data_IF_497548323346
#
_entry.id   IF_497548323346
#
_cell.length_a   1.000
_cell.length_b   1.000
_cell.length_c   1.000
_cell.angle_alpha   90.00
_cell.angle_beta   90.00
_cell.angle_gamma   90.00
#
_symmetry.space_group_name_H-M   'P 1'
#
loop_
_entity.id
_entity.type
_entity.pdbx_description
1 polymer ?
#
# COMPACT_ATOMS: atom_id res chain seq x y z
N UNK A 1 -8.56 -18.07 14.90
CA UNK A 1 -6.92 -17.47 14.72
C UNK A 1 -6.14 -17.93 13.48
N UNK A 2 -5.61 -19.28 13.61
CA UNK A 2 -4.70 -19.54 12.61
C UNK A 2 -5.69 -19.82 11.15
N UNK A 3 -6.70 -20.11 10.84
CA UNK A 3 -7.36 -20.16 9.68
C UNK A 3 -7.23 -18.68 8.83
N UNK A 4 -7.37 -17.64 9.92
CA UNK A 4 -7.59 -15.81 9.56
C UNK A 4 -6.38 -15.37 8.38
N UNK A 5 -4.88 -15.97 9.41
CA UNK A 5 -4.22 -15.65 8.73
C UNK A 5 -3.60 -16.79 7.55
N UNK A 6 -4.19 -17.94 7.85
CA UNK A 6 -3.60 -18.36 6.42
C UNK A 6 -4.41 -18.16 5.75
N UNK A 7 -5.56 -17.85 5.28
CA UNK A 7 -6.59 -17.11 4.35
C UNK A 7 -5.57 -15.76 3.93
N UNK A 8 -5.23 -15.05 4.66
CA UNK A 8 -4.26 -13.88 4.72
C UNK A 8 -3.03 -14.23 3.77
N UNK A 9 -2.11 -15.53 3.97
CA UNK A 9 -1.03 -15.78 2.99
C UNK A 9 -1.36 -16.49 1.54
N UNK A 10 -3.06 -16.84 1.91
CA UNK A 10 -3.06 -17.09 0.64
C UNK A 10 -3.57 -16.15 -0.54
N UNK A 11 -3.77 -15.18 0.21
CA UNK A 11 -4.00 -14.19 -0.83
C UNK A 11 -3.21 -13.71 -1.12
N UNK A 12 -1.83 -13.13 -0.20
CA UNK A 12 -0.83 -12.31 -0.34
C UNK A 12 -0.33 -13.37 -1.58
N UNK A 13 -0.12 -14.71 -1.50
CA UNK A 13 0.27 -15.46 -2.78
C UNK A 13 -0.12 -14.86 -3.97
N UNK A 14 -1.57 -15.26 -4.18
CA UNK A 14 -2.39 -14.82 -5.32
C UNK A 14 -2.43 -13.65 -6.12
N UNK A 15 -2.17 -12.67 -5.21
CA UNK A 15 -1.45 -11.05 -5.05
C UNK A 15 0.09 -11.23 -5.92
N UNK A 16 1.02 -12.21 -5.14
CA UNK A 16 2.00 -11.98 -6.07
C UNK A 16 2.22 -12.66 -7.25
N UNK A 17 1.61 -13.53 -7.54
CA UNK A 17 1.25 -14.58 -8.52
C UNK A 17 0.48 -13.71 -10.11
N UNK A 18 -0.55 -13.13 -9.05
CA UNK A 18 -1.01 -12.31 -10.43
C UNK A 18 -0.07 -11.12 -10.67
N UNK A 19 0.72 -10.40 -9.70
CA UNK A 19 1.48 -9.37 -9.91
C UNK A 19 2.87 -9.81 -11.65
N UNK A 20 2.94 -10.76 -10.51
CA UNK A 20 4.52 -11.38 -11.87
C UNK A 20 3.86 -11.93 -13.17
N UNK A 21 2.61 -12.35 -13.26
CA UNK A 21 1.62 -12.86 -14.84
C UNK A 21 1.80 -11.45 -15.88
N UNK A 22 1.40 -10.43 -14.50
CA UNK A 22 0.87 -9.02 -15.50
C UNK A 22 2.03 -8.30 -16.17
N UNK A 23 3.39 -8.88 -15.56
CA UNK A 23 4.90 -8.29 -16.35
C UNK A 23 4.76 -8.85 -17.96
N UNK A 24 4.11 -9.97 -18.31
CA UNK A 24 3.80 -10.30 -19.99
C UNK A 24 2.47 -10.00 -20.18
N UNK A 25 3.07 -9.48 -21.15
CA UNK A 25 1.24 -9.32 -22.14
C UNK A 25 0.53 -10.36 -22.40
N UNK A 26 1.10 -11.42 -23.13
CA UNK A 26 0.33 -12.77 -23.31
C UNK A 26 -0.55 -13.32 -21.89
N UNK A 27 0.16 -13.33 -20.77
CA UNK A 27 -0.50 -13.10 -19.27
C UNK A 27 -1.23 -12.61 -18.39
N UNK A 28 -1.35 -11.05 -19.32
CA UNK A 28 -1.44 -10.00 -18.35
C UNK A 28 -3.33 -10.06 -17.71
N UNK A 29 -3.92 -10.63 -18.91
CA UNK A 29 -5.60 -10.82 -18.56
C UNK A 29 -5.28 -12.41 -17.57
N UNK A 30 -4.79 -13.06 -17.46
CA UNK A 30 -5.14 -14.27 -16.41
C UNK A 30 -4.34 -13.48 -15.22
N UNK A 31 -3.14 -12.68 -15.10
CA UNK A 31 -2.68 -12.09 -14.08
C UNK A 31 -3.63 -11.20 -13.13
N UNK A 32 -4.07 -10.61 -14.07
CA UNK A 32 -5.11 -9.48 -13.46
C UNK A 32 -6.28 -10.31 -12.56
N UNK A 33 -6.97 -11.21 -13.01
CA UNK A 33 -7.58 -12.01 -12.64
C UNK A 33 -7.54 -12.68 -11.28
N UNK A 34 -6.15 -13.25 -11.44
CA UNK A 34 -5.59 -14.10 -10.40
C UNK A 34 -5.24 -13.21 -9.17
N UNK A 35 -5.49 -11.84 -9.44
CA UNK A 35 -4.78 -10.50 -8.43
C UNK A 35 -6.04 -10.14 -7.87
N UNK A 36 -7.24 -9.52 -8.92
CA UNK A 36 -8.31 -9.69 -8.37
C UNK A 36 -9.10 -10.27 -7.31
N UNK A 37 -8.73 -12.18 -7.27
CA UNK A 37 -9.19 -12.94 -6.86
C UNK A 37 -8.43 -13.06 -5.19
N UNK A 38 -7.18 -12.67 -5.08
CA UNK A 38 -6.28 -12.56 -3.95
C UNK A 38 -6.78 -11.15 -3.18
N UNK A 39 -7.46 -10.28 -3.83
CA UNK A 39 -7.88 -8.81 -3.07
C UNK A 39 -8.94 -9.01 -2.99
N UNK A 40 -9.99 -9.33 -3.72
CA UNK A 40 -11.20 -10.40 -2.94
C UNK A 40 -10.98 -11.18 -1.98
N UNK A 41 -10.76 -11.97 -1.55
CA UNK A 41 -10.55 -13.18 -0.44
C UNK A 41 -9.94 -12.27 0.64
N UNK A 42 -8.78 -11.37 0.55
CA UNK A 42 -8.21 -10.55 1.42
C UNK A 42 -9.43 -9.48 2.45
N UNK A 43 -10.24 -9.03 1.60
CA UNK A 43 -11.42 -8.07 1.56
C UNK A 43 -12.41 -8.98 2.47
N UNK A 44 -12.57 -10.04 1.74
CA UNK A 44 -13.90 -10.88 2.19
C UNK A 44 -13.13 -11.17 3.84
N UNK A 45 -11.99 -11.54 4.14
CA UNK A 45 -10.92 -12.11 5.12
C UNK A 45 -11.25 -11.00 6.03
N UNK A 46 -11.41 -9.87 5.89
CA UNK A 46 -10.71 -8.63 6.47
C UNK A 46 -12.25 -8.25 6.88
N UNK A 47 -13.74 -8.58 6.26
CA UNK A 47 -14.79 -8.35 6.62
C UNK A 47 -15.53 -9.27 8.39
N UNK A 48 -15.07 -10.62 7.86
CA UNK A 48 -15.10 -12.01 8.74
C UNK A 48 -14.21 -11.75 9.57
N UNK A 49 -13.08 -11.11 9.92
CA UNK A 49 -12.14 -10.29 10.95
C UNK A 49 -12.94 -10.31 12.09
N UNK A 50 -12.92 -10.72 13.43
CA UNK A 50 -13.15 -10.12 14.74
C UNK A 50 -12.90 -9.03 14.76
N UNK A 51 -13.89 -7.62 14.70
CA UNK A 51 -13.33 -6.19 15.09
C UNK A 51 -13.79 -5.93 16.23
N UNK A 52 -12.26 -5.60 16.79
CA UNK A 52 -12.22 -4.88 18.14
C UNK A 52 -13.02 -4.00 18.21
N UNK A 53 -14.15 -3.49 18.80
CA UNK A 53 -15.20 -2.00 19.00
C UNK A 53 -15.87 -2.51 18.70
N UNK A 54 -17.18 -0.90 18.43
CA UNK A 54 -18.78 -1.56 18.68
C UNK A 54 -18.93 -1.37 16.99
N UNK A 55 -20.18 -2.61 16.71
CA UNK A 55 -20.77 -3.11 15.43
C UNK A 55 -20.97 -1.66 14.14
N UNK A 56 -20.78 -0.81 14.89
CA UNK A 56 -20.80 0.30 13.95
C UNK A 56 -19.82 0.58 12.68
N UNK A 57 -18.80 -0.45 13.21
CA UNK A 57 -17.70 0.46 12.24
C UNK A 57 -17.91 -0.36 10.65
N UNK A 58 -18.54 -1.46 10.70
CA UNK A 58 -19.41 -2.02 9.49
C UNK A 58 -19.79 -1.06 8.60
N UNK A 59 -20.56 -0.32 8.93
CA UNK A 59 -20.81 0.92 8.32
C UNK A 59 -19.92 1.78 7.36
N UNK A 60 -19.04 2.10 8.11
CA UNK A 60 -17.80 3.22 7.56
C UNK A 60 -16.77 2.05 6.29
N UNK A 61 -16.80 0.64 6.50
CA UNK A 61 -16.14 -0.16 5.68
C UNK A 61 -16.92 -0.38 4.38
N UNK A 62 -18.31 -0.68 4.47
CA UNK A 62 -19.10 -1.17 3.30
C UNK A 62 -19.48 0.53 2.79
N UNK A 63 -19.27 1.69 3.57
CA UNK A 63 -19.40 3.12 2.76
C UNK A 63 -17.83 3.01 2.18
N UNK A 64 -16.93 2.62 2.54
CA UNK A 64 -15.28 3.27 1.94
C UNK A 64 -15.61 2.04 0.59
N UNK A 65 -15.60 0.82 1.01
CA UNK A 65 -15.33 0.21 -0.27
C UNK A 65 -16.33 0.57 -1.02
N UNK A 66 -17.79 0.66 -0.81
CA UNK A 66 -18.79 1.08 -2.07
C UNK A 66 -18.07 2.58 -2.86
N UNK A 67 -17.89 3.38 -2.46
CA UNK A 67 -17.43 4.83 -2.88
C UNK A 67 -15.69 4.12 -3.48
N UNK A 68 -15.39 3.81 -3.21
CA UNK A 68 -14.04 2.79 -4.03
C UNK A 68 -14.14 2.45 -5.06
N UNK A 69 -15.32 1.52 -4.92
CA UNK A 69 -15.86 0.34 -6.43
C UNK A 69 -16.35 1.43 -7.31
N UNK A 70 -16.89 2.36 -6.86
CA UNK A 70 -17.62 3.44 -7.75
C UNK A 70 -16.76 4.10 -8.49
N UNK A 71 -16.25 4.50 -7.67
CA UNK A 71 -14.51 5.54 -8.58
C UNK A 71 -13.90 4.63 -9.09
N UNK A 72 -13.74 3.43 -8.66
CA UNK A 72 -12.21 2.53 -9.82
C UNK A 72 -13.66 2.22 -10.81
N UNK A 73 -14.76 1.60 -10.79
CA UNK A 73 -15.86 1.98 -11.74
C UNK A 73 -15.83 2.68 -13.16
N UNK A 74 -15.64 4.04 -12.53
CA UNK A 74 -15.98 5.08 -13.26
C UNK A 74 -14.45 5.60 -13.67
N UNK A 75 -13.06 5.53 -13.52
CA UNK A 75 -12.25 5.62 -13.81
C UNK A 75 -11.90 4.32 -15.17
N UNK A 76 -11.94 3.25 -14.58
CA UNK A 76 -11.85 2.28 -15.27
C UNK A 76 -12.48 2.24 -16.62
N UNK A 77 -13.79 2.94 -16.79
CA UNK A 77 -14.47 3.05 -18.04
C UNK A 77 -13.62 4.00 -18.93
N UNK A 78 -13.32 5.47 -18.39
CA UNK A 78 -12.33 5.89 -19.34
C UNK A 78 -11.38 6.61 -19.47
N UNK A 79 -10.33 5.77 -19.06
CA UNK A 79 -8.97 5.89 -19.50
C UNK A 79 -8.89 5.11 -20.47
N UNK A 80 -8.07 5.70 -21.11
CA UNK A 80 -7.36 5.33 -22.17
C UNK A 80 -6.34 4.14 -22.47
N UNK A 81 -5.75 3.46 -23.23
CA UNK A 81 -4.68 2.44 -23.01
C UNK A 81 -3.28 2.87 -22.80
N UNK A 82 -3.15 4.38 -23.48
CA UNK A 82 -2.29 5.09 -23.47
C UNK A 82 -1.91 5.66 -21.48
N UNK A 83 -3.44 5.78 -21.04
CA UNK A 83 -3.28 6.00 -19.80
C UNK A 83 -2.90 5.30 -18.62
N UNK A 84 -3.44 3.94 -18.89
CA UNK A 84 -3.02 3.12 -17.91
C UNK A 84 -1.99 3.35 -17.09
N UNK A 85 -0.67 3.18 -17.88
CA UNK A 85 0.41 3.22 -16.58
C UNK A 85 0.44 4.07 -15.62
N UNK A 86 -0.01 5.85 -15.78
CA UNK A 86 -0.19 6.89 -14.93
C UNK A 86 -1.31 6.24 -13.49
N UNK A 87 -2.70 5.52 -14.28
CA UNK A 87 -3.81 5.16 -13.04
C UNK A 87 -3.00 4.62 -12.21
N UNK A 88 -2.36 3.44 -12.41
CA UNK A 88 -1.88 1.92 -12.17
C UNK A 88 -1.14 2.52 -11.27
N UNK A 89 0.11 3.69 -11.34
CA UNK A 89 0.93 4.69 -10.51
C UNK A 89 0.45 5.25 -9.38
N UNK A 90 -0.67 5.96 -10.21
CA UNK A 90 -1.75 6.21 -8.61
C UNK A 90 -2.33 5.31 -7.97
N UNK A 91 -2.93 4.50 -8.04
CA UNK A 91 -3.16 3.43 -7.09
C UNK A 91 -2.42 2.62 -6.15
N UNK A 92 -1.61 2.66 -6.60
CA UNK A 92 -0.10 1.93 -6.06
C UNK A 92 0.26 3.31 -4.83
N UNK A 93 -0.16 4.80 -5.37
CA UNK A 93 0.30 5.45 -4.16
C UNK A 93 -0.95 5.55 -3.41
N UNK A 94 -1.80 5.08 -3.92
CA UNK A 94 -3.57 5.15 -2.68
C UNK A 94 -2.86 3.97 -1.94
N UNK A 95 -2.42 3.17 -2.34
CA UNK A 95 -2.22 1.67 -1.24
C UNK A 95 -0.79 2.28 -0.55
N UNK A 96 0.06 3.05 -1.10
CA UNK A 96 0.93 3.74 0.01
C UNK A 96 0.12 4.38 1.13
N UNK A 97 -0.09 5.30 0.66
CA UNK A 97 -0.88 6.62 1.49
C UNK A 97 -2.11 5.24 2.96
N UNK A 98 -2.45 4.79 2.46
CA UNK A 98 -3.61 3.52 3.39
C UNK A 98 -2.78 3.02 4.17
N UNK A 99 -0.95 2.97 3.96
CA UNK A 99 0.00 1.96 4.77
C UNK A 99 0.23 3.07 6.33
N UNK A 100 0.58 4.53 5.53
CA UNK A 100 1.31 5.97 5.92
C UNK A 100 -0.02 5.58 7.14
N UNK A 101 -1.20 5.95 7.06
CA UNK A 101 -2.86 6.07 7.82
C UNK A 101 -2.82 5.22 8.79
N UNK A 102 -2.37 3.52 8.29
CA UNK A 102 -2.74 2.46 9.26
C UNK A 102 -1.43 2.65 10.38
N UNK A 103 -0.49 2.95 10.10
CA UNK A 103 1.10 2.98 10.41
C UNK A 103 0.64 4.04 11.13
N UNK A 104 -0.03 4.74 11.31
CA UNK A 104 0.31 6.43 12.44
C UNK A 104 -0.99 5.86 13.39
N UNK A 105 -2.26 5.41 13.15
CA UNK A 105 -3.22 4.77 13.74
C UNK A 105 -2.60 3.91 14.74
N UNK A 106 -1.57 2.97 14.30
CA UNK A 106 -1.10 2.05 15.36
C UNK A 106 -0.01 2.32 16.23
N UNK A 107 0.61 3.51 15.67
CA UNK A 107 1.47 3.83 16.47
C UNK A 107 0.80 5.08 17.53
N UNK A 108 0.09 5.56 17.56
CA UNK A 108 -1.66 6.46 18.68
C UNK A 108 -1.42 5.11 19.89
N UNK A 109 -1.37 4.05 19.30
CA UNK A 109 -2.17 3.02 20.41
C UNK A 109 -0.79 2.35 20.78
N UNK A 110 0.37 2.67 20.53
CA UNK A 110 2.02 2.33 21.27
C UNK A 110 1.32 2.55 22.64
N UNK A 111 2.42 1.59 23.68
CA UNK A 111 2.27 1.90 25.35
C UNK A 111 3.35 1.35 25.30
N UNK A 112 4.29 1.45 27.10
CA UNK A 112 5.10 0.82 27.71
C UNK A 112 5.03 -0.76 27.32
N UNK A 113 4.27 -1.33 27.19
CA UNK A 113 3.80 -2.76 26.65
C UNK A 113 4.09 -3.54 25.30
N UNK A 114 4.31 -2.37 24.24
CA UNK A 114 4.56 -2.68 23.00
C UNK A 114 5.65 -3.32 22.61
N UNK A 115 5.56 -5.01 21.90
CA UNK A 115 6.76 -5.39 21.71
C UNK A 115 7.83 -4.66 20.74
N UNK A 116 8.49 -4.78 21.07
CA UNK A 116 10.28 -4.83 19.71
C UNK A 116 9.80 -5.04 18.28
N UNK A 117 9.29 -6.10 18.40
CA UNK A 117 8.84 -6.35 16.96
C UNK A 117 7.75 -5.71 16.33
N UNK A 118 6.75 -5.51 16.94
CA UNK A 118 5.40 -4.47 16.58
C UNK A 118 5.81 -3.54 16.13
N UNK A 119 6.64 -2.41 17.26
CA UNK A 119 6.97 -1.06 17.13
C UNK A 119 7.80 -1.18 15.49
N UNK A 120 8.93 -2.47 15.17
CA UNK A 120 10.02 -2.16 14.37
C UNK A 120 8.93 -2.49 12.93
N UNK A 121 7.84 -3.36 12.58
CA UNK A 121 7.01 -3.78 11.85
C UNK A 121 6.38 -2.53 11.61
N UNK A 122 5.76 -1.29 12.65
CA UNK A 122 5.21 0.00 12.04
C UNK A 122 5.83 0.78 11.60
N UNK A 123 7.19 1.53 12.04
CA UNK A 123 7.72 2.06 12.10
C UNK A 123 8.17 1.51 10.56
N UNK A 124 8.55 0.83 10.01
CA UNK A 124 9.43 -0.30 8.49
C UNK A 124 7.93 0.08 7.73
N UNK A 125 6.89 -0.07 8.15
CA UNK A 125 5.29 0.14 7.61
C UNK A 125 5.20 1.18 7.15
N UNK A 126 5.51 2.30 7.76
CA UNK A 126 5.35 3.99 8.04
C UNK A 126 6.33 4.40 6.64
N UNK A 127 7.51 3.48 7.13
CA UNK A 127 8.20 4.37 6.06
C UNK A 127 8.46 4.04 4.67
N UNK A 128 8.19 2.66 4.47
CA UNK A 128 7.86 1.87 2.73
C UNK A 128 6.72 3.04 2.21
N UNK A 129 5.58 2.75 3.21
CA UNK A 129 4.17 3.46 2.69
C UNK A 129 3.95 4.95 2.42
N UNK A 130 5.26 5.52 3.15
CA UNK A 130 5.75 7.11 2.69
C UNK A 130 6.56 7.37 1.29
N UNK A 131 7.47 5.89 0.77
CA UNK A 131 7.99 6.06 -0.29
C UNK A 131 7.23 5.80 -1.32
N UNK A 132 6.53 4.59 -0.98
CA UNK A 132 5.71 4.26 -2.30
C UNK A 132 4.34 5.11 -2.28
N UNK A 133 3.99 6.01 -1.84
CA UNK A 133 2.91 7.02 -1.87
C UNK A 133 3.57 8.20 -2.44
N UNK A 134 4.48 8.91 -1.76
CA UNK A 134 5.32 10.09 -3.35
C UNK A 134 5.95 9.52 -4.12
N UNK A 135 6.51 8.28 -4.59
CA UNK A 135 7.47 8.06 -5.39
C UNK A 135 6.07 7.89 -6.16
N UNK A 136 5.15 6.88 -6.42
CA UNK A 136 3.93 7.14 -7.38
C UNK A 136 3.29 8.11 -7.73
N UNK A 137 3.54 9.15 -6.81
CA UNK A 137 3.04 10.42 -7.08
C UNK A 137 4.17 11.24 -8.44
N UNK A 138 4.84 10.94 -7.53
CA UNK A 138 5.87 11.46 -8.74
C UNK A 138 5.97 11.08 -9.56
N UNK A 139 5.79 9.43 -10.24
CA UNK A 139 5.77 8.20 -11.24
C UNK A 139 4.85 9.02 -12.01
N UNK A 140 3.97 9.19 -11.15
CA UNK A 140 2.14 9.68 -11.77
C UNK A 140 2.53 11.05 -12.88
N UNK A 141 3.05 12.05 -11.93
CA UNK A 141 3.46 13.30 -12.56
C UNK A 141 4.29 13.34 -14.03
N UNK A 142 5.19 12.01 -13.85
CA UNK A 142 6.36 12.33 -15.18
C UNK A 142 5.65 11.49 -15.70
N UNK A 143 5.04 10.40 -15.73
CA UNK A 143 4.20 9.47 -16.94
C UNK A 143 3.11 10.80 -17.49
N UNK A 144 2.04 11.41 -16.87
CA UNK A 144 1.20 12.42 -17.65
C UNK A 144 1.99 13.58 -18.25
N UNK A 145 3.20 13.64 -18.02
CA UNK A 145 4.09 14.91 -18.56
C UNK A 145 3.97 16.23 -17.80
N UNK A 146 3.45 16.21 -16.54
CA UNK A 146 3.15 17.39 -15.40
C UNK A 146 4.35 17.64 -15.17
N UNK A 147 5.15 16.65 -14.96
CA UNK A 147 6.87 16.69 -14.18
C UNK A 147 7.60 16.49 -15.45
N UNK A 148 8.99 16.74 -15.42
CA UNK A 148 10.05 16.91 -16.11
C UNK A 148 10.87 16.08 -15.54
N UNK A 149 11.81 15.42 -16.24
CA UNK A 149 13.16 14.98 -15.83
C UNK A 149 14.06 15.98 -14.91
N UNK A 150 14.73 15.84 -13.79
CA UNK A 150 15.43 16.83 -13.13
C UNK A 150 16.54 15.16 -12.73
N UNK A 151 17.77 15.31 -13.56
CA UNK A 151 18.86 15.07 -13.65
C UNK A 151 19.69 15.81 -12.97
N UNK A 152 20.41 15.36 -11.85
CA UNK A 152 21.85 15.90 -11.12
C UNK A 152 22.43 15.11 -10.78
N UNK A 153 23.50 14.80 -10.94
CA UNK A 153 23.99 13.97 -10.39
C UNK A 153 24.39 14.39 -8.62
N UNK A 154 24.27 15.54 -8.11
CA UNK A 154 24.24 15.68 -6.78
C UNK A 154 22.73 15.26 -6.41
N UNK A 155 21.77 14.88 -6.91
CA UNK A 155 20.72 14.43 -6.15
C UNK A 155 20.69 12.96 -6.20
N UNK A 156 21.36 12.12 -6.43
CA UNK A 156 21.99 10.80 -6.24
C UNK A 156 22.28 10.75 -4.18
N UNK A 157 23.49 11.44 -4.02
CA UNK A 157 23.90 12.04 -3.26
C UNK A 157 23.18 12.51 -1.96
N UNK A 158 22.16 13.04 -2.26
CA UNK A 158 21.04 13.80 -1.48
C UNK A 158 20.13 12.84 -1.01
N UNK A 159 19.77 11.86 -2.47
CA UNK A 159 18.54 11.00 -1.88
C UNK A 159 19.14 9.98 -0.76
N UNK A 160 20.49 9.55 -1.07
CA UNK A 160 20.90 8.66 -0.39
C UNK A 160 21.31 9.42 1.04
N UNK A 161 22.01 10.20 1.18
CA UNK A 161 21.88 10.82 2.50
C UNK A 161 20.71 11.09 3.36
N UNK A 162 19.16 11.77 2.87
CA UNK A 162 18.11 11.19 3.49
C UNK A 162 17.34 9.97 3.60
N UNK A 163 17.66 8.77 2.78
CA UNK A 163 17.70 7.51 3.04
C UNK A 163 18.11 6.71 4.50
N UNK A 164 20.09 7.71 4.45
CA UNK A 164 20.39 6.86 5.76
C UNK A 164 20.10 7.26 6.80
N UNK A 165 19.33 9.03 7.06
CA UNK A 165 18.73 9.22 7.98
C UNK A 165 17.63 8.99 8.52
N UNK A 166 16.39 8.81 7.62
CA UNK A 166 15.76 7.90 7.71
C UNK A 166 15.40 6.74 8.35
N UNK A 167 16.66 5.82 7.86
CA UNK A 167 16.94 4.58 8.43
C UNK A 167 17.30 5.11 9.63
N UNK A 168 18.33 5.60 10.03
CA UNK A 168 18.90 5.79 11.48
C UNK A 168 17.55 6.29 12.72
N UNK A 169 16.95 7.54 12.19
CA UNK A 169 15.82 7.99 13.09
C UNK A 169 14.94 6.99 13.56
N UNK A 170 14.62 5.58 11.98
CA UNK A 170 13.93 4.44 12.63
C UNK A 170 14.05 3.53 13.55
N UNK A 171 15.84 3.42 13.27
CA UNK A 171 16.54 2.78 14.11
C UNK A 171 16.57 3.01 15.84
N UNK A 172 16.34 4.33 15.72
CA UNK A 172 17.13 4.81 17.06
C UNK A 172 15.11 5.18 17.58
N UNK A 173 14.49 5.27 17.14
CA UNK A 173 12.71 5.42 17.61
C UNK A 173 12.68 3.73 18.02
N UNK A 174 13.22 2.83 17.84
CA UNK A 174 12.87 1.33 18.09
C UNK A 174 13.63 0.83 19.27
N UNK A 175 15.07 1.42 19.18
CA UNK A 175 15.80 1.40 20.60
C UNK A 175 14.79 2.34 21.55
N UNK A 176 14.63 3.42 21.79
CA UNK A 176 14.19 3.99 22.46
C UNK A 176 12.76 4.51 22.44
N UNK A 177 11.83 3.52 22.77
CA UNK A 177 10.35 3.60 22.76
C UNK A 177 9.94 4.44 24.11
N UNK A 178 9.30 5.59 23.62
CA UNK A 178 9.05 6.49 24.09
C UNK A 178 7.63 6.22 25.17
#
# INVERSE_FOLDING_TARGET
MEYIELLYIVSTILLLIGLRKLSSPASARKGNLIAASGMILAIVVSIFSPLEGDNGNYLYIFGGVSVGVLMGLFYSKKVKMTEIPELVSLFNGYGGACTVFISILEILKFNNTTSLGISSITYTALFVGSIAFTGSLVAYGKLSGTLKDWRSSLSSYFNLFWLVLCIALILFQILNPA
#
